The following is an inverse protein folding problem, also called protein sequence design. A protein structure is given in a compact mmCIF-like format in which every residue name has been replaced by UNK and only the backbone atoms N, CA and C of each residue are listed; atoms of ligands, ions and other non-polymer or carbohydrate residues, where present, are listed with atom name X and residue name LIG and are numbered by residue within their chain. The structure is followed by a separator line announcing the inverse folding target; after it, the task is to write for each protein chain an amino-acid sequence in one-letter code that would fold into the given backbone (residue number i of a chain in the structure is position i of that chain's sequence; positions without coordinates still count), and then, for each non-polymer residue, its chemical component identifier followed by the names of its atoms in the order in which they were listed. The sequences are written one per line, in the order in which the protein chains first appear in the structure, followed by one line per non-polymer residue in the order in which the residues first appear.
data_IF_128934172758
#
_entry.id   IF_128934172758
#
_cell.length_a   1.000
_cell.length_b   1.000
_cell.length_c   1.000
_cell.angle_alpha   90.00
_cell.angle_beta   90.00
_cell.angle_gamma   90.00
#
_symmetry.space_group_name_H-M   'P 1'
#
loop_
_entity.id
_entity.type
_entity.pdbx_description
1 polymer ?
#
# COMPACT_ATOMS: atom_id res chain seq x y z
N UNK A 1 22.53 16.76 -22.27
CA UNK A 1 21.91 17.08 -21.09
C UNK A 1 22.35 17.47 -20.07
N UNK A 2 21.67 18.43 -19.46
CA UNK A 2 21.80 18.86 -17.91
C UNK A 2 21.68 17.91 -16.67
N UNK A 3 22.08 18.10 -15.69
CA UNK A 3 22.44 17.03 -14.70
C UNK A 3 20.63 16.99 -14.08
N UNK A 4 20.14 18.33 -13.91
CA UNK A 4 18.36 18.27 -14.11
C UNK A 4 17.64 17.46 -14.70
N UNK A 5 17.89 17.97 -16.43
CA UNK A 5 17.38 16.86 -17.55
C UNK A 5 17.54 15.25 -17.15
N UNK A 6 18.72 15.10 -17.08
CA UNK A 6 18.68 13.37 -16.48
C UNK A 6 17.93 12.92 -15.56
N UNK A 7 17.85 13.95 -14.43
CA UNK A 7 16.98 13.83 -13.04
C UNK A 7 15.65 13.17 -13.61
N UNK A 8 14.79 14.31 -14.29
CA UNK A 8 13.54 14.67 -14.21
C UNK A 8 13.18 13.20 -15.71
N UNK A 9 14.24 13.35 -16.54
CA UNK A 9 13.80 11.88 -17.66
C UNK A 9 13.88 10.48 -16.29
N UNK A 10 14.93 10.13 -15.31
CA UNK A 10 14.86 8.93 -14.08
C UNK A 10 13.78 8.84 -13.76
N UNK A 11 13.21 10.20 -13.47
CA UNK A 11 12.25 10.26 -12.57
C UNK A 11 10.75 10.28 -12.97
N UNK A 12 10.77 10.74 -14.63
CA UNK A 12 9.66 10.34 -15.16
C UNK A 12 9.71 8.26 -16.00
N UNK A 13 10.78 8.12 -15.87
CA UNK A 13 10.86 6.59 -16.55
C UNK A 13 10.34 5.72 -15.43
N UNK A 14 11.29 5.64 -13.91
CA UNK A 14 10.50 4.93 -13.23
C UNK A 14 9.05 5.10 -12.61
N UNK A 15 8.26 6.24 -13.09
CA UNK A 15 7.08 6.57 -12.50
C UNK A 15 6.12 5.88 -13.63
N UNK A 16 6.34 6.27 -14.93
CA UNK A 16 5.91 5.47 -16.01
C UNK A 16 5.93 4.40 -16.20
N UNK A 17 7.02 3.35 -15.63
CA UNK A 17 6.97 1.46 -15.23
C UNK A 17 6.29 1.46 -13.93
N UNK A 18 5.83 2.28 -13.07
CA UNK A 18 5.18 2.02 -12.31
C UNK A 18 3.67 1.98 -12.46
N UNK A 19 3.48 3.12 -13.32
CA UNK A 19 1.76 3.33 -13.99
C UNK A 19 1.25 2.18 -14.79
N UNK A 20 2.60 1.79 -15.89
CA UNK A 20 2.50 0.83 -16.80
C UNK A 20 1.89 -0.76 -16.03
N UNK A 21 2.47 -1.10 -14.85
CA UNK A 21 2.94 -1.93 -14.36
C UNK A 21 1.13 -2.00 -13.47
N UNK A 22 0.40 -0.88 -13.14
CA UNK A 22 -0.60 -0.97 -12.03
C UNK A 22 -1.82 -1.47 -12.78
N UNK A 23 -1.97 -1.00 -14.43
CA UNK A 23 -3.28 -1.94 -14.83
C UNK A 23 -2.99 -3.21 -15.06
N UNK A 24 -2.42 -4.19 -14.91
CA UNK A 24 -2.16 -5.60 -15.08
C UNK A 24 -2.27 -6.22 -13.99
N UNK A 25 -1.24 -5.46 -13.10
CA UNK A 25 -1.20 -6.38 -11.66
C UNK A 25 -2.44 -5.78 -11.01
N UNK A 26 -3.25 -4.96 -11.13
CA UNK A 26 -4.58 -5.10 -10.80
C UNK A 26 -5.79 -5.39 -11.30
N UNK A 27 -5.18 -5.75 -12.59
CA UNK A 27 -6.30 -6.57 -12.86
C UNK A 27 -6.60 -8.48 -12.45
N UNK A 28 -4.74 -8.47 -12.52
CA UNK A 28 -4.30 -9.94 -11.86
C UNK A 28 -5.20 -10.36 -10.36
N UNK A 29 -4.99 -9.26 -9.65
CA UNK A 29 -4.80 -9.12 -8.47
C UNK A 29 -6.66 -9.31 -8.17
N UNK A 30 -7.70 -8.32 -8.69
CA UNK A 30 -9.26 -8.16 -9.07
C UNK A 30 -9.37 -9.59 -9.77
N UNK A 31 -8.99 -10.32 -10.75
CA UNK A 31 -9.70 -11.47 -11.64
C UNK A 31 -8.88 -12.58 -10.13
N UNK A 32 -7.91 -12.81 -9.78
CA UNK A 32 -7.65 -14.02 -8.55
C UNK A 32 -8.50 -13.67 -7.68
N UNK A 33 -9.18 -12.42 -7.12
CA UNK A 33 -10.18 -12.56 -6.08
C UNK A 33 -11.17 -12.91 -6.90
N UNK A 34 -11.84 -12.68 -7.69
CA UNK A 34 -13.27 -13.13 -8.18
C UNK A 34 -13.62 -14.60 -8.69
N UNK A 35 -12.12 -14.91 -8.90
CA UNK A 35 -12.08 -16.58 -8.84
C UNK A 35 -12.08 -17.31 -7.69
N UNK A 36 -12.09 -16.69 -6.60
CA UNK A 36 -12.33 -17.36 -4.93
C UNK A 36 -13.66 -17.48 -5.16
N UNK A 37 -13.85 -18.89 -4.70
CA UNK A 37 -15.21 -19.91 -4.51
C UNK A 37 -16.15 -18.84 -3.14
N UNK A 38 -17.20 -18.68 -3.41
CA UNK A 38 -18.51 -18.24 -2.30
C UNK A 38 -19.70 -18.94 -2.81
N UNK A 39 -19.75 -19.56 -0.98
CA UNK A 39 -20.71 -20.49 -1.35
C UNK A 39 -22.16 -19.96 -0.32
N UNK A 40 -21.87 -18.92 0.19
CA UNK A 40 -23.01 -18.27 1.11
C UNK A 40 -23.02 -16.92 0.73
N UNK A 41 -23.86 -16.36 1.43
CA UNK A 41 -23.87 -14.50 1.45
C UNK A 41 -22.97 -13.76 2.22
N UNK A 42 -22.30 -14.63 3.59
CA UNK A 42 -21.49 -14.10 3.92
C UNK A 42 -19.76 -14.04 3.09
N UNK A 43 -19.33 -15.14 2.30
CA UNK A 43 -18.51 -15.10 1.95
C UNK A 43 -18.74 -14.35 0.45
N UNK A 44 -19.96 -14.11 0.04
CA UNK A 44 -20.04 -13.41 -1.25
C UNK A 44 -19.78 -12.26 -1.19
N UNK A 45 -20.37 -11.30 0.45
CA UNK A 45 -19.94 -10.08 0.91
C UNK A 45 -18.45 -9.78 0.74
N UNK A 46 -18.11 -11.00 1.80
CA UNK A 46 -16.27 -10.90 1.75
C UNK A 46 -15.54 -10.74 0.71
N UNK A 47 -16.22 -11.73 -0.31
CA UNK A 47 -15.44 -11.78 -1.98
C UNK A 47 -15.76 -9.97 -2.36
N UNK A 48 -17.19 -9.70 -2.25
CA UNK A 48 -16.83 -8.26 -3.29
C UNK A 48 -16.05 -7.13 -2.46
N UNK A 49 -16.05 -7.41 -1.34
CA UNK A 49 -15.07 -6.59 -0.47
C UNK A 49 -13.78 -6.43 -0.53
N UNK A 50 -13.65 -8.03 -1.03
CA UNK A 50 -12.11 -8.13 -1.54
C UNK A 50 -11.69 -7.54 -2.85
N UNK A 51 -12.38 -7.72 -3.49
CA UNK A 51 -12.48 -7.23 -5.19
C UNK A 51 -12.25 -5.49 -4.66
N UNK A 52 -13.27 -4.54 -4.41
CA UNK A 52 -13.34 -3.64 -4.00
C UNK A 52 -12.04 -2.80 -3.93
N UNK A 53 -11.62 -3.79 -2.53
CA UNK A 53 -10.12 -2.82 -1.86
C UNK A 53 -8.80 -3.30 -2.42
N UNK A 54 -8.84 -4.34 -3.38
CA UNK A 54 -7.48 -4.50 -4.60
C UNK A 54 -7.78 -3.24 -5.30
N UNK A 55 -9.31 -3.57 -5.74
CA UNK A 55 -9.21 -2.07 -7.00
C UNK A 55 -9.00 -0.95 -6.85
N UNK A 56 -9.24 -0.30 -5.30
CA UNK A 56 -9.08 0.68 -4.24
C UNK A 56 -7.50 0.78 -4.22
N UNK A 57 -6.92 -0.02 -3.84
CA UNK A 57 -5.12 -0.32 -3.71
C UNK A 57 -4.33 0.38 -5.51
N UNK A 58 -5.10 -0.38 -6.33
CA UNK A 58 -4.71 -0.45 -7.68
C UNK A 58 -5.38 0.69 -8.36
N UNK A 59 -6.30 1.79 -8.10
CA UNK A 59 -6.33 3.14 -8.28
C UNK A 59 -5.18 3.80 -7.35
N UNK A 60 -5.31 3.75 -6.17
CA UNK A 60 -3.79 4.12 -5.77
C UNK A 60 -2.52 4.34 -6.33
N UNK A 61 -2.28 3.33 -6.81
CA UNK A 61 -1.00 2.87 -7.88
C UNK A 61 -1.22 4.17 -9.04
N UNK A 62 -2.52 3.98 -9.51
CA UNK A 62 -2.42 4.50 -10.86
C UNK A 62 -2.22 6.38 -10.57
N UNK A 63 -3.03 6.43 -9.47
CA UNK A 63 -2.91 7.83 -8.77
C UNK A 63 -1.63 8.65 -8.50
N UNK A 64 -0.79 7.78 -7.86
CA UNK A 64 0.88 7.86 -7.27
C UNK A 64 1.42 8.15 -8.50
N UNK A 65 0.96 6.70 -8.99
CA UNK A 65 2.32 6.57 -10.45
C UNK A 65 2.54 7.76 -11.75
N UNK A 66 1.04 7.97 -12.07
CA UNK A 66 0.71 8.68 -13.22
C UNK A 66 0.25 10.71 -12.87
N UNK A 67 0.54 10.69 -11.42
CA UNK A 67 0.72 11.91 -10.65
C UNK A 67 1.94 12.64 -10.51
N UNK A 68 3.37 11.46 -10.39
CA UNK A 68 4.39 11.57 -10.14
C UNK A 68 5.07 11.73 -11.77
N UNK A 69 4.60 10.90 -12.55
CA UNK A 69 5.10 10.48 -14.41
C UNK A 69 4.75 12.18 -14.92
N UNK A 70 3.64 12.37 -14.56
CA UNK A 70 3.10 13.74 -15.02
C UNK A 70 3.75 15.09 -14.69
N UNK A 71 4.05 14.93 -13.35
CA UNK A 71 4.64 16.17 -13.01
C UNK A 71 6.29 16.82 -13.07
N UNK A 72 6.94 15.21 -13.26
CA UNK A 72 8.24 14.81 -13.85
C UNK A 72 8.12 15.10 -15.41
N UNK A 73 7.33 15.11 -15.93
CA UNK A 73 7.36 14.31 -17.85
C UNK A 73 6.75 15.68 -18.24
N UNK A 74 5.65 16.39 -17.88
CA UNK A 74 5.06 17.42 -18.39
C UNK A 74 5.79 18.67 -18.30
N UNK A 75 6.02 19.43 -19.53
CA UNK A 75 6.32 21.14 -19.37
C UNK A 75 5.09 21.90 -18.96
N UNK A 76 5.17 22.86 -18.36
CA UNK A 76 4.40 23.39 -17.63
C UNK A 76 4.53 25.10 -16.98
N UNK A 77 3.67 25.95 -17.36
CA UNK A 77 4.14 27.17 -16.54
C UNK A 77 3.67 27.37 -14.96
N UNK A 78 3.94 28.03 -14.19
CA UNK A 78 4.39 28.19 -12.83
C UNK A 78 3.24 27.88 -12.50
N UNK A 79 1.87 27.83 -12.64
CA UNK A 79 0.60 27.38 -12.15
C UNK A 79 0.29 26.30 -12.91
N UNK A 80 0.56 25.37 -13.89
CA UNK A 80 0.49 24.17 -14.20
C UNK A 80 1.22 22.83 -13.38
N UNK A 81 2.94 23.25 -13.00
CA UNK A 81 3.63 23.02 -12.11
C UNK A 81 3.39 22.88 -10.88
N UNK A 82 2.77 23.77 -10.10
CA UNK A 82 2.30 23.54 -8.57
C UNK A 82 1.06 22.88 -8.81
N UNK A 83 0.04 22.78 -9.81
CA UNK A 83 -1.05 21.53 -9.99
C UNK A 83 -0.58 20.21 -9.87
N UNK A 84 0.38 20.25 -11.21
CA UNK A 84 1.37 18.86 -10.93
C UNK A 84 1.68 18.55 -9.97
N UNK A 85 2.23 18.68 -9.25
CA UNK A 85 3.10 19.05 -8.18
C UNK A 85 2.34 18.19 -6.86
N UNK A 86 1.33 19.13 -6.89
CA UNK A 86 0.26 18.81 -6.04
C UNK A 86 -0.64 17.34 -5.78
N UNK A 87 -0.98 17.05 -7.26
CA UNK A 87 -1.47 15.78 -7.69
C UNK A 87 -0.91 14.45 -7.26
N UNK A 88 0.97 14.87 -7.62
CA UNK A 88 1.84 13.71 -7.29
C UNK A 88 1.59 13.79 -5.91
N UNK A 89 1.61 14.59 -4.52
CA UNK A 89 1.58 14.57 -3.61
C UNK A 89 0.59 14.11 -2.92
N UNK A 90 -1.15 13.89 -3.76
CA UNK A 90 -2.11 13.91 -3.35
C UNK A 90 -1.97 11.99 -3.80
N UNK A 91 -1.40 11.95 -4.72
CA UNK A 91 -1.16 9.91 -5.19
C UNK A 91 -0.70 9.74 -4.20
N UNK A 92 0.14 10.15 -3.07
CA UNK A 92 1.33 9.12 -2.39
C UNK A 92 0.12 8.97 -1.14
N UNK A 93 -0.94 10.40 -0.46
CA UNK A 93 -1.77 9.74 0.10
C UNK A 93 -3.00 8.51 -0.36
N UNK A 94 -3.22 8.72 -1.25
CA UNK A 94 -4.09 7.90 -1.94
C UNK A 94 -3.65 6.25 -2.09
N UNK A 95 -2.21 6.51 -2.07
CA UNK A 95 -1.13 5.09 -2.64
C UNK A 95 -1.70 4.72 -0.99
N UNK A 96 -1.34 5.23 0.07
CA UNK A 96 -0.88 4.57 1.57
C UNK A 96 -2.63 3.85 1.94
N UNK A 97 -3.21 4.74 1.54
CA UNK A 97 -4.75 4.33 2.07
C UNK A 97 -5.22 3.29 0.99
N UNK A 98 -4.87 3.46 0.09
CA UNK A 98 -5.08 2.04 -0.77
C UNK A 98 -4.33 1.05 -0.32
N UNK A 99 -2.90 0.97 0.34
CA UNK A 99 -2.37 -0.30 0.15
C UNK A 99 -2.80 -0.60 1.44
N UNK A 100 -3.24 0.18 2.65
CA UNK A 100 -4.16 -0.17 3.66
C UNK A 100 -5.10 -1.13 3.69
N UNK A 101 -6.36 -0.92 2.84
CA UNK A 101 -7.65 -1.08 2.97
C UNK A 101 -7.52 -2.54 1.91
N UNK A 102 -6.85 -3.44 1.58
CA UNK A 102 -7.55 -4.76 0.93
C UNK A 102 -6.44 -5.67 2.44
N UNK A 103 -5.47 -5.16 3.16
CA UNK A 103 -5.10 -5.70 4.05
C UNK A 103 -5.97 -5.96 5.42
N UNK A 104 -6.64 -4.44 5.46
CA UNK A 104 -8.08 -4.33 6.38
C UNK A 104 -8.60 -5.53 5.99
N UNK A 105 -9.73 -5.09 5.30
CA UNK A 105 -10.68 -5.69 4.92
C UNK A 105 -10.80 -7.36 4.76
N UNK A 106 -9.44 -7.43 4.55
CA UNK A 106 -9.34 -9.19 4.02
C UNK A 106 -8.93 -9.89 5.58
N UNK A 107 -7.69 -9.06 5.83
CA UNK A 107 -7.13 -9.66 7.34
C UNK A 107 -7.23 -9.64 8.90
N UNK A 108 -8.19 -8.40 9.13
CA UNK A 108 -8.92 -7.90 10.04
C UNK A 108 -10.30 -8.08 10.65
N UNK A 109 -10.27 -8.36 12.14
CA UNK A 109 -11.51 -8.62 12.49
C UNK A 109 -12.87 -7.36 12.09
N UNK A 110 -13.78 -7.66 12.33
CA UNK A 110 -14.72 -6.43 11.83
C UNK A 110 -14.73 -5.54 12.48
N UNK A 111 -14.41 -5.12 14.04
CA UNK A 111 -14.62 -4.11 14.47
C UNK A 111 -13.24 -3.16 14.53
N UNK A 112 -11.80 -4.17 14.91
CA UNK A 112 -10.88 -2.95 14.57
C UNK A 112 -10.70 -2.73 13.46
N UNK A 113 -11.36 -3.24 12.11
CA UNK A 113 -10.88 -3.03 10.75
C UNK A 113 -11.63 -1.63 10.25
N UNK A 114 -12.90 -1.29 11.04
CA UNK A 114 -13.85 -0.48 10.73
C UNK A 114 -13.27 0.84 11.28
N UNK A 115 -11.95 0.58 12.64
CA UNK A 115 -11.88 2.14 13.45
C UNK A 115 -10.37 2.33 12.08
N UNK A 116 -9.53 1.56 11.94
CA UNK A 116 -8.51 1.38 10.69
C UNK A 116 -9.16 2.47 9.51
N UNK A 117 -10.28 1.67 9.55
CA UNK A 117 -10.12 2.37 8.09
C UNK A 117 -10.80 3.54 7.79
N UNK A 118 -11.67 3.97 9.07
CA UNK A 118 -12.23 5.27 9.43
C UNK A 118 -10.64 5.97 9.43
N UNK A 119 -9.45 5.97 10.33
CA UNK A 119 -8.84 6.86 10.73
C UNK A 119 -7.95 6.91 9.49
N UNK A 120 -7.47 5.81 8.84
CA UNK A 120 -6.62 6.12 7.48
C UNK A 120 -7.04 6.55 6.18
N UNK A 121 -8.17 6.89 6.34
CA UNK A 121 -9.17 7.88 4.73
C UNK A 121 -9.62 8.88 5.23
N UNK A 122 -9.76 8.89 6.45
CA UNK A 122 -10.14 10.60 7.49
C UNK A 122 -8.73 11.13 6.97
N UNK A 123 -8.00 10.85 7.44
CA UNK A 123 -6.36 11.32 7.29
C UNK A 123 -6.32 11.50 6.16
N UNK A 124 -6.58 10.17 5.26
CA UNK A 124 -5.73 10.31 3.93
C UNK A 124 -6.56 11.67 2.98
N UNK A 125 -7.87 11.48 3.39
CA UNK A 125 -8.89 12.37 2.49
C UNK A 125 -8.63 13.45 3.01
N UNK A 126 -8.65 14.37 4.33
CA UNK A 126 -8.17 15.88 4.96
C UNK A 126 -6.58 16.42 4.01
N UNK A 127 -5.99 15.15 3.88
CA UNK A 127 -4.48 15.94 3.91
C UNK A 127 -4.54 15.94 2.62
N UNK A 128 -4.86 15.16 1.75
CA UNK A 128 -4.96 14.70 0.02
C UNK A 128 -6.17 16.02 -0.26
N UNK A 129 -7.14 15.97 0.15
CA UNK A 129 -8.31 17.38 -0.02
C UNK A 129 -7.37 19.11 0.25
N UNK A 130 -6.50 19.08 1.44
CA UNK A 130 -6.05 20.00 1.98
C UNK A 130 -4.86 20.54 0.60
N UNK A 131 -4.04 19.21 0.43
CA UNK A 131 -3.04 19.73 -0.91
C UNK A 131 -3.68 20.34 -2.17
N UNK A 132 -4.44 19.67 -2.64
CA UNK A 132 -5.64 19.47 -3.53
C UNK A 132 -6.01 20.80 -3.68
N UNK A 133 -6.26 21.60 -2.58
CA UNK A 133 -6.79 23.66 -2.01
C UNK A 133 -5.92 24.12 -2.27
N UNK A 134 -4.52 23.56 -2.43
CA UNK A 134 -3.22 24.64 -2.73
C UNK A 134 -3.18 25.63 -0.89
N UNK A 135 -3.50 24.68 0.18
CA UNK A 135 -2.31 24.87 1.40
C UNK A 135 -0.96 24.46 1.08
N UNK A 136 -0.44 25.42 1.60
CA UNK A 136 1.02 25.42 1.93
C UNK A 136 1.34 24.33 2.88
N UNK A 137 1.76 23.45 2.17
CA UNK A 137 2.17 22.04 2.99
C UNK A 137 4.09 21.46 2.64
N UNK A 138 4.23 21.76 3.88
CA UNK A 138 6.11 21.69 3.95
C UNK A 138 6.44 19.96 3.77
N UNK A 139 7.24 19.67 2.78
CA UNK A 139 7.81 18.23 2.28
C UNK A 139 8.10 17.73 4.11
N UNK A 140 8.46 18.30 4.69
CA UNK A 140 8.65 17.61 6.36
C UNK A 140 7.26 17.03 7.10
N UNK A 141 6.33 17.89 7.11
CA UNK A 141 4.85 18.11 7.60
C UNK A 141 4.49 16.90 6.77
N UNK A 142 4.58 16.67 5.53
CA UNK A 142 3.89 15.83 4.53
C UNK A 142 4.19 14.34 5.03
N UNK A 143 6.14 14.49 5.07
CA UNK A 143 6.67 12.96 5.44
C UNK A 143 6.04 12.48 6.60
N UNK A 144 6.21 13.35 7.72
CA UNK A 144 5.47 12.50 8.78
C UNK A 144 4.23 12.11 8.94
N UNK A 145 3.47 12.99 8.29
CA UNK A 145 1.93 12.19 8.32
C UNK A 145 1.87 11.00 7.47
N UNK A 146 2.45 10.87 6.01
CA UNK A 146 2.36 9.60 5.67
C UNK A 146 3.10 8.64 6.31
N UNK A 147 4.61 8.86 6.55
CA UNK A 147 5.10 7.72 7.52
C UNK A 147 4.25 7.65 8.66
N UNK A 148 3.38 8.45 9.62
CA UNK A 148 2.50 7.72 10.44
C UNK A 148 1.34 7.14 10.05
N UNK A 149 0.72 7.58 9.00
CA UNK A 149 -0.25 6.53 8.12
C UNK A 149 0.17 5.33 8.06
N UNK A 150 1.65 5.13 7.49
CA UNK A 150 1.89 3.89 6.79
C UNK A 150 2.46 3.02 7.74
N UNK A 151 2.98 3.46 8.94
CA UNK A 151 2.91 2.64 10.38
C UNK A 151 1.80 2.69 10.85
N UNK A 152 0.99 3.39 11.18
CA UNK A 152 -0.38 3.16 11.45
C UNK A 152 -1.36 1.22 11.55
N UNK A 153 -0.71 0.28 10.03
CA UNK A 153 -0.86 -0.85 9.88
C UNK A 153 0.04 -1.54 11.17
N UNK A 154 1.04 -1.05 11.77
CA UNK A 154 1.86 -1.62 12.49
C UNK A 154 0.77 -2.02 14.01
N UNK A 155 0.35 -0.89 13.53
CA UNK A 155 -1.13 -0.82 15.23
C UNK A 155 -1.98 -2.19 14.96
N UNK A 156 -2.23 -2.36 13.85
CA UNK A 156 -3.06 -3.35 13.61
C UNK A 156 -2.47 -4.94 13.18
N UNK A 157 -1.12 -4.79 13.03
CA UNK A 157 -0.37 -6.05 12.96
C UNK A 157 -0.21 -6.78 14.12
N UNK A 158 -0.77 -6.25 15.38
CA UNK A 158 -1.47 -7.12 16.38
C UNK A 158 -2.82 -7.92 16.50
N UNK A 159 -3.73 -7.28 15.73
CA UNK A 159 -4.45 -7.75 15.44
C UNK A 159 -4.63 -8.82 14.50
N UNK A 160 -4.32 -8.96 13.49
CA UNK A 160 -3.30 -9.88 12.35
C UNK A 160 -3.20 -11.02 12.78
N UNK A 161 -2.05 -10.81 13.61
CA UNK A 161 -1.09 -12.12 14.02
C UNK A 161 -1.52 -12.94 15.13
N UNK A 162 -2.57 -12.79 15.54
CA UNK A 162 -3.90 -13.66 16.78
C UNK A 162 -4.30 -14.78 15.23
N UNK A 163 -4.35 -14.57 14.04
CA UNK A 163 -4.42 -15.47 13.10
C UNK A 163 -3.32 -15.84 11.76
N UNK A 164 -2.39 -15.13 11.58
CA UNK A 164 -1.58 -15.32 11.08
C UNK A 164 -0.32 -14.91 11.24
N UNK A 165 0.95 -16.36 11.01
CA UNK A 165 2.30 -16.41 11.54
C UNK A 165 3.56 -15.28 11.44
N UNK A 166 4.43 -15.24 11.32
CA UNK A 166 5.14 -13.85 11.07
C UNK A 166 5.36 -14.12 9.99
N UNK A 167 5.85 -15.45 9.76
CA UNK A 167 6.90 -15.49 8.42
C UNK A 167 5.75 -15.32 7.30
N UNK A 168 4.51 -15.24 7.35
CA UNK A 168 3.32 -15.14 6.11
C UNK A 168 3.27 -13.83 5.93
N UNK A 169 3.25 -12.98 7.31
CA UNK A 169 3.00 -11.52 6.70
C UNK A 169 4.27 -10.59 6.64
N UNK A 170 5.15 -11.61 6.53
CA UNK A 170 6.35 -10.52 6.63
C UNK A 170 6.65 -9.61 5.56
N UNK A 171 6.31 -9.59 4.25
CA UNK A 171 6.33 -8.63 3.68
C UNK A 171 5.25 -7.39 4.02
N UNK A 172 4.27 -7.41 4.75
CA UNK A 172 4.06 -6.00 4.96
C UNK A 172 4.67 -5.32 5.78
N UNK A 173 5.75 -5.54 6.49
CA UNK A 173 6.88 -4.73 7.33
C UNK A 173 8.02 -4.46 6.57
N UNK A 174 8.09 -5.47 5.54
CA UNK A 174 8.76 -5.27 5.00
C UNK A 174 8.83 -3.98 3.61
N UNK A 175 7.75 -3.99 3.52
CA UNK A 175 7.06 -2.73 2.59
C UNK A 175 7.09 -1.64 3.12
N UNK A 176 7.00 -1.63 4.48
CA UNK A 176 6.54 -0.02 5.34
C UNK A 176 8.20 -0.31 5.24
N UNK A 177 8.78 -0.78 5.63
CA UNK A 177 10.28 -0.17 5.57
C UNK A 177 10.99 0.08 4.47
N UNK A 178 10.86 -0.52 3.56
CA UNK A 178 11.24 -0.04 2.46
C UNK A 178 10.81 1.78 2.13
N UNK A 179 9.70 2.07 2.34
CA UNK A 179 9.08 3.37 1.72
C UNK A 179 9.66 4.17 3.39
N UNK A 180 10.16 3.57 4.23
CA UNK A 180 10.19 4.36 5.12
C UNK A 180 11.70 4.83 4.93
N UNK A 181 12.90 3.89 4.37
CA UNK A 181 14.10 4.19 3.86
C UNK A 181 13.95 5.33 2.75
N UNK A 182 13.61 5.03 2.02
CA UNK A 182 13.01 5.80 0.61
C UNK A 182 12.81 7.45 1.41
N UNK A 183 11.86 7.44 1.91
CA UNK A 183 11.32 8.67 2.86
C UNK A 183 12.28 9.40 3.37
N UNK A 184 13.25 8.68 4.10
CA UNK A 184 14.52 9.03 5.09
C UNK A 184 15.31 9.84 4.09
N UNK A 185 15.68 8.77 2.78
CA UNK A 185 16.81 9.14 1.89
C UNK A 185 16.55 10.19 1.45
N UNK A 186 15.22 10.56 0.74
CA UNK A 186 14.40 11.92 0.29
C UNK A 186 14.88 12.94 1.33
N UNK A 187 14.57 12.93 2.41
CA UNK A 187 15.12 14.00 3.42
C UNK A 187 16.38 14.81 3.81
N UNK A 188 17.05 13.81 3.14
CA UNK A 188 18.48 14.48 3.04
C UNK A 188 18.84 15.09 1.96
N UNK A 189 18.34 15.40 0.93
CA UNK A 189 18.51 16.10 0.05
C UNK A 189 20.17 16.15 -0.55
N UNK A 190 20.26 14.64 -0.68
CA UNK A 190 21.60 14.78 -1.33
C UNK A 190 21.88 14.87 -2.74
N UNK A 191 22.49 15.61 -3.24
CA UNK A 191 22.54 16.54 -4.87
C UNK A 191 22.75 14.64 -5.55
N UNK A 192 23.37 14.09 -5.32
CA UNK A 192 24.31 12.84 -6.28
C UNK A 192 25.17 11.80 -5.12
N UNK A 193 24.12 10.60 -6.03
CA UNK A 193 24.73 9.26 -5.77
C UNK A 193 25.77 8.60 -7.02
N UNK A 194 24.76 8.78 -7.57
CA UNK A 194 25.50 8.77 -9.47
C UNK A 194 25.01 9.89 -10.41
N UNK A 195 25.57 9.85 -11.43
CA UNK A 195 24.78 10.67 -12.70
C UNK A 195 23.74 10.75 -12.75
N UNK A 196 23.01 11.76 -12.55
CA UNK A 196 21.38 11.98 -12.95
C UNK A 196 20.87 11.06 -11.59
N UNK A 197 21.18 10.34 -10.78
CA UNK A 197 20.20 9.95 -10.01
C UNK A 197 20.88 10.93 -7.94
N UNK A 198 19.77 11.39 -7.79
CA UNK A 198 19.78 11.60 -6.30
C UNK A 198 19.05 11.20 -5.33
N UNK A 199 18.61 12.13 -4.20
CA UNK A 199 17.79 11.32 -3.24
C UNK A 199 16.61 11.37 -3.22
N UNK A 200 15.60 11.94 -4.60
CA UNK A 200 14.76 12.24 -4.79
C UNK A 200 14.61 10.47 -5.74
N UNK A 201 15.28 10.51 -6.75
CA UNK A 201 15.51 8.89 -7.57
C UNK A 201 15.37 8.23 -6.92
N UNK A 202 16.71 7.79 -5.95
CA UNK A 202 16.59 6.41 -5.19
C UNK A 202 14.90 6.28 -4.07
N UNK A 203 14.55 7.82 -3.74
CA UNK A 203 13.42 7.44 -3.23
C UNK A 203 12.21 6.83 -3.64
N UNK A 204 12.27 7.31 -5.28
CA UNK A 204 11.30 6.68 -6.33
C UNK A 204 11.80 4.99 -6.56
N UNK A 205 12.93 4.35 -6.51
CA UNK A 205 13.09 3.10 -6.59
C UNK A 205 12.47 2.75 -5.16
N UNK A 206 12.72 3.16 -3.83
CA UNK A 206 12.36 2.48 -2.36
C UNK A 206 11.00 2.75 -3.06
N UNK A 207 9.82 3.49 -3.26
CA UNK A 207 8.39 3.35 -3.57
C UNK A 207 8.05 2.44 -4.38
N UNK A 208 9.01 2.12 -5.65
CA UNK A 208 8.41 0.86 -6.22
C UNK A 208 8.29 -0.18 -5.39
N UNK A 209 10.13 -0.26 -4.85
CA UNK A 209 10.06 -1.50 -4.06
C UNK A 209 9.65 -1.50 -3.32
N UNK A 210 8.81 -0.74 -2.35
CA UNK A 210 7.55 -1.13 -1.26
C UNK A 210 6.36 -1.53 -2.24
N UNK A 211 5.87 -0.73 -3.30
CA UNK A 211 4.85 -1.06 -3.74
C UNK A 211 4.70 -2.70 -3.98
N UNK A 212 6.08 -3.14 -4.85
CA UNK A 212 6.13 -4.68 -4.92
C UNK A 212 5.97 -5.89 -3.94
N UNK A 213 6.38 -5.12 -2.74
CA UNK A 213 6.53 -5.83 -2.00
C UNK A 213 5.06 -6.02 -1.19
N UNK A 214 4.21 -5.01 -1.18
CA UNK A 214 2.92 -4.64 -0.89
C UNK A 214 1.97 -5.73 -2.27
N UNK A 215 2.36 -5.41 -3.37
CA UNK A 215 1.45 -6.74 -4.53
C UNK A 215 1.68 -8.20 -4.04
N UNK A 216 3.27 -8.37 -3.91
CA UNK A 216 3.33 -9.90 -3.83
C UNK A 216 2.84 -10.52 -2.19
N UNK A 217 2.35 -9.82 -0.82
CA UNK A 217 1.74 -9.69 0.14
C UNK A 217 0.04 -9.80 -0.20
N UNK A 218 -0.12 -9.09 -1.00
CA UNK A 218 -1.50 -8.95 -1.61
C UNK A 218 -1.82 -10.44 -2.34
N UNK A 219 -1.01 -10.76 -3.19
CA UNK A 219 -1.26 -12.25 -3.81
C UNK A 219 -0.98 -13.37 -2.99
N UNK A 220 -0.22 -13.61 -2.13
CA UNK A 220 0.18 -14.21 -1.36
C UNK A 220 -0.41 -14.42 0.07
N UNK A 221 -1.40 -13.52 0.46
CA UNK A 221 -1.64 -13.33 1.90
C UNK A 221 -2.93 -12.77 1.21
N UNK A 222 -3.26 -12.06 1.09
CA UNK A 222 -4.94 -11.04 0.78
C UNK A 222 -5.74 -12.11 -0.20
N UNK A 223 -5.43 -12.56 -1.23
CA UNK A 223 -5.85 -12.81 -2.27
C UNK A 223 -6.80 -14.32 -1.73
N UNK A 224 -5.81 -15.08 -1.70
CA UNK A 224 -6.24 -16.10 -0.81
C UNK A 224 -6.93 -16.36 0.71
N UNK A 225 -7.24 -15.31 1.27
CA UNK A 225 -7.48 -14.98 2.55
C UNK A 225 -9.07 -15.38 2.53
N UNK A 226 -9.68 -15.96 3.28
CA UNK A 226 -10.89 -16.49 3.88
C UNK A 226 -11.70 -15.66 4.44
N UNK A 227 -13.15 -15.41 4.90
CA UNK A 227 -13.75 -14.91 5.75
C UNK A 227 -13.68 -14.95 7.14
N UNK A 228 -13.73 -14.14 7.72
CA UNK A 228 -12.91 -14.74 9.28
C UNK A 228 -13.79 -15.91 9.92
N UNK A 229 -15.40 -16.20 9.68
CA UNK A 229 -15.56 -17.23 10.18
C UNK A 229 -15.37 -18.74 9.85
N UNK A 230 -15.02 -18.91 8.84
CA UNK A 230 -14.15 -20.22 8.31
C UNK A 230 -13.02 -19.90 9.00
N UNK A 231 -12.32 -19.11 8.91
CA UNK A 231 -10.66 -18.81 9.96
C UNK A 231 -10.67 -19.38 11.05
N UNK A 232 -12.02 -19.07 11.80
CA UNK A 232 -11.74 -19.03 13.38
C UNK A 232 -12.24 -20.65 13.43
N UNK A 233 -13.39 -21.05 12.75
CA UNK A 233 -13.48 -22.80 12.79
C UNK A 233 -12.52 -23.59 12.21
N UNK A 234 -11.60 -23.39 11.47
CA UNK A 234 -10.15 -23.97 10.65
C UNK A 234 -9.15 -23.92 12.05
N UNK A 235 -8.94 -22.30 12.99
CA UNK A 235 -8.11 -22.44 14.34
C UNK A 235 -8.57 -23.38 14.87
N UNK A 236 -10.08 -23.49 15.39
CA UNK A 236 -10.29 -24.42 16.12
C UNK A 236 -10.66 -25.95 16.60
N UNK A 237 -10.93 -26.13 14.73
CA UNK A 237 -10.49 -27.94 14.62
C UNK A 237 -9.12 -28.06 14.90
N UNK A 238 -7.88 -27.55 14.31
CA UNK A 238 -6.77 -27.55 14.64
C UNK A 238 -6.22 -27.67 16.22
N UNK A 239 -6.90 -27.14 16.80
CA UNK A 239 -6.52 -27.17 18.32
C UNK A 239 -7.23 -28.38 19.06
N UNK A 240 -8.38 -28.47 18.84
CA UNK A 240 -9.19 -30.21 18.91
C UNK A 240 -7.96 -31.02 18.37
N UNK A 241 -7.74 -31.28 17.50
CA UNK A 241 -6.58 -32.38 17.40
C UNK A 241 -5.38 -32.50 17.69
N UNK A 242 -5.38 -31.33 18.39
CA UNK A 242 -3.58 -31.42 18.77
C UNK A 242 -3.92 -31.84 20.33
N UNK A 243 -4.64 -31.32 20.92
CA UNK A 243 -5.34 -32.13 22.01
C UNK A 243 -5.46 -33.50 22.47
N UNK A 244 -6.11 -34.09 21.44
CA UNK A 244 -6.86 -35.22 21.08
C UNK A 244 -5.22 -36.05 20.94
N UNK A 245 -4.06 -35.82 20.12
CA UNK A 245 -3.06 -36.42 19.54
C UNK A 245 -2.34 -36.65 20.78
N UNK A 246 -2.04 -35.44 22.02
CA UNK A 246 -1.25 -35.33 22.79
C UNK A 246 -1.88 -36.08 24.07
N UNK A 247 -3.34 -36.42 24.36
CA UNK A 247 -4.14 -37.45 25.15
C UNK A 247 -3.73 -38.77 24.78
N UNK A 248 -3.05 -39.07 23.47
CA UNK A 248 -2.91 -40.31 23.24
C UNK A 248 -1.56 -40.78 23.29
N UNK A 249 -0.48 -39.52 23.20
CA UNK A 249 0.80 -40.00 23.48
C UNK A 249 1.24 -39.91 25.30
N UNK A 250 0.24 -39.53 26.30
CA UNK A 250 0.48 -40.16 27.55
C UNK A 250 -0.09 -41.21 27.96
N UNK A 251 -0.30 -42.36 27.06
CA UNK A 251 -0.96 -43.57 27.61
C UNK A 251 -0.01 -44.53 27.15
#
# INVERSE_FOLDING_TARGET
MSPSESRELVSTGTHLLGLAAAFPITWLLVRAAMRTPATDPAAQSFKSGKVASLAIFGFGMVACYAGSAAFHGIPADESGRDLLRRLDLVGIFLLIAGTFTPAAWSLMRPAPRRVAMVVVWGVAITCAGAVALGRAFPTWLATSIYLGLGWGMALCYADIRRSYDRRTLRLLPIGGALYSVGAIVNLTRSPGFFPGVGSHEVFHLFVLAGTAAHVAFLFQVVVPAQPPSLREAGLSAESRTRSERSATIEV
#
